data_IF_122952921380
#
_entry.id   IF_122952921380
#
_cell.length_a   1.000
_cell.length_b   1.000
_cell.length_c   1.000
_cell.angle_alpha   90.00
_cell.angle_beta   90.00
_cell.angle_gamma   90.00
#
_symmetry.space_group_name_H-M   'P 1'
#
loop_
_entity.id
_entity.type
_entity.pdbx_description
1 polymer ?
#
# COMPACT_ATOMS: atom_id res chain seq x y z
N UNK A 1 -29.48 -12.71 0.04
CA UNK A 1 -28.14 -13.28 -0.44
C UNK A 1 -27.55 -11.88 0.12
N UNK A 2 -26.58 -11.89 0.51
CA UNK A 2 -25.33 -10.90 0.99
C UNK A 2 -24.21 -10.71 0.12
N UNK A 3 -24.13 -9.48 0.06
CA UNK A 3 -23.12 -9.15 -0.58
C UNK A 3 -21.86 -8.41 0.19
N UNK A 4 -20.53 -8.15 -0.01
CA UNK A 4 -19.93 -7.49 0.65
C UNK A 4 -18.65 -7.26 -0.46
N UNK A 5 -18.42 -5.76 -0.66
CA UNK A 5 -17.71 -4.91 -1.63
C UNK A 5 -16.69 -4.13 -0.70
N UNK A 6 -15.02 -4.51 -1.28
CA UNK A 6 -14.22 -4.30 -0.92
C UNK A 6 -13.18 -3.03 -1.80
N UNK A 7 -12.88 -2.38 -1.11
CA UNK A 7 -11.49 -1.44 -2.06
C UNK A 7 -9.83 -2.32 -1.46
N UNK A 8 -9.28 -2.18 -2.03
CA UNK A 8 -7.67 -2.37 -1.50
C UNK A 8 -6.91 -2.27 -2.59
N UNK A 9 -5.46 -1.81 -1.99
CA UNK A 9 -4.43 -1.09 -2.77
C UNK A 9 -3.55 -2.59 -3.41
N UNK A 10 -3.07 -2.71 -4.64
CA UNK A 10 -3.04 -3.52 -5.62
C UNK A 10 -1.49 -4.47 -4.69
N UNK A 11 -0.50 -3.90 -3.66
CA UNK A 11 -0.13 -4.57 -2.82
C UNK A 11 -0.68 -5.44 -2.12
N UNK A 12 -1.73 -5.39 -1.71
CA UNK A 12 -2.67 -6.12 -0.58
C UNK A 12 -3.33 -7.19 -1.60
N UNK A 13 -4.40 -6.69 -2.40
CA UNK A 13 -5.06 -7.45 -3.65
C UNK A 13 -4.49 -8.30 -4.22
N UNK A 14 -3.12 -7.71 -4.69
CA UNK A 14 -2.90 -9.28 -5.35
C UNK A 14 -1.86 -10.41 -4.45
N UNK A 15 -1.82 -9.90 -3.58
CA UNK A 15 -1.26 -10.83 -2.25
C UNK A 15 -2.15 -11.58 -1.07
N UNK A 16 -1.94 -10.87 -0.13
CA UNK A 16 -2.88 -11.32 0.51
C UNK A 16 -4.52 -11.81 0.82
N UNK A 17 -4.89 -10.56 0.16
CA UNK A 17 -6.30 -10.41 -0.10
C UNK A 17 -6.98 -12.10 -0.35
N UNK A 18 -6.68 -12.27 -1.98
CA UNK A 18 -7.10 -14.04 -2.14
C UNK A 18 -6.80 -15.13 -1.44
N UNK A 19 -5.76 -14.92 0.07
CA UNK A 19 -5.67 -16.04 1.18
C UNK A 19 -6.88 -15.87 1.91
N UNK A 20 -7.20 -14.78 2.65
CA UNK A 20 -8.18 -13.90 3.30
C UNK A 20 -9.69 -14.17 2.45
N UNK A 21 -9.69 -13.76 1.44
CA UNK A 21 -11.32 -14.24 0.73
C UNK A 21 -11.46 -15.95 0.62
N UNK A 22 -10.32 -16.78 0.41
CA UNK A 22 -10.90 -18.23 0.56
C UNK A 22 -11.15 -18.52 1.79
N UNK A 23 -11.09 -18.11 3.00
CA UNK A 23 -10.90 -18.56 4.14
C UNK A 23 -12.27 -18.41 4.20
N UNK A 24 -12.74 -16.83 3.93
CA UNK A 24 -14.13 -16.00 4.05
C UNK A 24 -15.41 -16.86 3.46
N UNK A 25 -14.74 -17.15 1.97
CA UNK A 25 -15.43 -17.81 1.14
C UNK A 25 -15.86 -19.48 1.90
N UNK A 26 -14.86 -19.98 2.10
CA UNK A 26 -15.21 -21.25 3.28
C UNK A 26 -16.33 -20.93 4.67
N UNK A 27 -16.18 -20.32 5.45
CA UNK A 27 -17.13 -20.15 6.43
C UNK A 27 -18.41 -19.12 6.11
N UNK A 28 -18.55 -19.08 4.46
CA UNK A 28 -20.08 -17.69 4.40
C UNK A 28 -19.98 -17.89 3.13
N UNK A 29 -20.05 -19.57 2.10
CA UNK A 29 -20.17 -19.58 0.97
C UNK A 29 -21.70 -18.86 0.24
N UNK A 30 -22.79 -18.41 0.94
CA UNK A 30 -23.86 -17.78 0.33
C UNK A 30 -23.85 -16.16 -0.11
N UNK A 31 -22.51 -15.90 0.45
CA UNK A 31 -22.19 -14.07 0.46
C UNK A 31 -21.05 -13.91 -0.61
N UNK A 32 -21.49 -12.88 -1.41
CA UNK A 32 -20.90 -12.45 -3.14
C UNK A 32 -19.68 -11.76 -2.09
N UNK A 33 -18.14 -11.68 -2.54
CA UNK A 33 -17.44 -10.79 -2.07
C UNK A 33 -16.75 -9.79 -3.85
N UNK A 34 -17.38 -8.71 -3.75
CA UNK A 34 -16.89 -7.98 -5.07
C UNK A 34 -15.57 -7.05 -4.49
N UNK A 35 -14.16 -7.03 -4.66
CA UNK A 35 -13.46 -6.35 -4.46
C UNK A 35 -12.27 -5.02 -5.91
N UNK A 36 -12.80 -4.29 -5.73
CA UNK A 36 -11.85 -3.04 -6.12
C UNK A 36 -10.84 -3.07 -5.73
N UNK A 37 -9.75 -3.31 -6.73
CA UNK A 37 -8.23 -3.36 -6.95
C UNK A 37 -8.00 -1.55 -7.35
N UNK A 38 -7.41 -0.69 -6.52
CA UNK A 38 -7.73 0.72 -6.87
C UNK A 38 -6.44 1.24 -5.78
N UNK A 39 -6.05 2.45 -6.22
CA UNK A 39 -4.80 3.11 -5.54
C UNK A 39 -5.18 3.86 -4.39
N UNK A 40 -4.31 4.04 -2.83
CA UNK A 40 -5.29 3.92 -1.32
C UNK A 40 -5.71 5.41 -1.93
N UNK A 41 -5.61 6.58 -2.77
CA UNK A 41 -6.61 7.46 -2.37
C UNK A 41 -8.29 7.27 -2.86
N UNK A 42 -8.23 6.28 -4.04
CA UNK A 42 -9.46 5.86 -4.50
C UNK A 42 -9.92 5.00 -3.70
N UNK A 43 -8.97 3.83 -2.69
CA UNK A 43 -9.75 3.02 -1.58
C UNK A 43 -10.20 4.18 -0.53
N UNK A 44 -9.82 5.23 -0.14
CA UNK A 44 -10.32 5.95 0.83
C UNK A 44 -11.64 6.75 0.54
N UNK A 45 -11.29 7.29 -0.93
CA UNK A 45 -12.38 8.05 -1.56
C UNK A 45 -13.98 6.98 -1.31
N UNK A 46 -13.81 5.50 -1.92
CA UNK A 46 -14.70 4.73 -1.68
C UNK A 46 -15.64 4.30 -0.68
N UNK A 47 -14.73 4.54 0.33
CA UNK A 47 -15.27 4.00 2.00
C UNK A 47 -15.79 5.24 2.43
N UNK A 48 -15.48 6.68 1.80
CA UNK A 48 -15.73 7.70 2.59
C UNK A 48 -17.61 8.01 1.88
N UNK A 49 -17.30 8.08 0.62
CA UNK A 49 -18.52 8.04 -0.60
C UNK A 49 -19.45 6.63 -0.22
N UNK A 50 -19.04 5.77 0.90
CA UNK A 50 -19.79 4.26 0.93
C UNK A 50 -20.02 3.93 -0.59
N UNK A 51 -19.17 3.81 -1.61
CA UNK A 51 -19.14 2.68 -2.99
C UNK A 51 -18.51 1.71 -2.42
N UNK A 52 -17.87 1.52 -1.32
CA UNK A 52 -17.86 -0.26 -0.84
C UNK A 52 -17.74 0.19 0.79
N UNK A 53 -17.55 -1.15 1.51
CA UNK A 53 -18.41 -1.50 3.01
C UNK A 53 -16.25 -1.17 3.46
N UNK A 54 -15.79 -1.82 2.86
CA UNK A 54 -14.33 -1.64 3.97
C UNK A 54 -12.87 -1.21 2.49
N UNK A 55 -12.16 -0.69 3.33
CA UNK A 55 -10.91 -0.06 2.57
C UNK A 55 -10.01 -0.91 3.19
N UNK A 56 -9.11 -1.74 2.54
CA UNK A 56 -7.37 -1.70 2.66
C UNK A 56 -6.20 -0.78 1.86
N UNK A 57 -6.39 -0.18 3.39
CA UNK A 57 -4.95 1.26 2.93
C UNK A 57 -4.27 1.39 3.84
N UNK A 58 -3.42 2.44 3.59
CA UNK A 58 -2.55 3.22 4.51
C UNK A 58 -3.26 3.83 5.44
N UNK A 59 -2.90 4.35 6.64
CA UNK A 59 -3.89 5.54 7.53
C UNK A 59 -3.61 6.37 6.93
N UNK A 60 -4.71 6.90 7.05
CA UNK A 60 -5.12 8.73 6.29
C UNK A 60 -4.85 9.72 7.39
N UNK A 61 -4.08 10.50 6.93
CA UNK A 61 -3.61 11.83 7.45
C UNK A 61 -4.95 12.44 8.38
N UNK A 62 -5.59 11.98 7.73
CA UNK A 62 -7.07 12.93 8.20
C UNK A 62 -8.09 12.09 8.55
N UNK A 63 -9.12 11.68 9.62
CA UNK A 63 -10.27 10.68 9.87
C UNK A 63 -11.25 11.29 10.17
N UNK A 64 -11.37 12.84 9.28
CA UNK A 64 -13.00 13.06 9.69
C UNK A 64 -14.47 12.27 9.59
N UNK A 65 -14.02 11.48 8.43
CA UNK A 65 -15.15 10.27 8.46
C UNK A 65 -15.24 9.03 8.25
N UNK A 66 -13.74 8.69 8.69
CA UNK A 66 -13.14 7.26 8.14
C UNK A 66 -12.49 6.38 10.20
N UNK A 67 -13.14 5.27 10.02
CA UNK A 67 -12.51 4.40 10.95
C UNK A 67 -11.14 3.95 10.37
N UNK A 68 -10.42 3.68 10.56
CA UNK A 68 -9.17 3.30 10.72
C UNK A 68 -8.48 2.27 11.99
N UNK A 69 -8.36 1.13 11.57
CA UNK A 69 -8.00 -0.23 12.27
C UNK A 69 -6.78 -1.15 11.83
N UNK A 70 -5.71 -0.61 12.49
CA UNK A 70 -4.05 -0.82 12.02
C UNK A 70 -4.37 -2.50 11.79
N UNK A 71 -4.04 -3.26 10.76
CA UNK A 71 -4.36 -4.59 10.74
C UNK A 71 -3.01 -5.63 10.88
N UNK A 72 -1.85 -5.01 9.89
CA UNK A 72 -0.15 -5.27 9.85
C UNK A 72 0.49 -4.36 9.89
N UNK A 73 2.04 -4.30 10.19
CA UNK A 73 2.69 -3.39 9.56
C UNK A 73 3.14 -4.13 8.44
N UNK A 74 3.36 -3.09 7.31
CA UNK A 74 4.32 -3.67 5.98
C UNK A 74 5.87 -2.88 6.11
N UNK A 75 6.48 -3.57 5.32
CA UNK A 75 8.06 -2.75 5.49
C UNK A 75 8.04 -2.91 3.74
N UNK A 76 8.77 -1.51 3.87
CA UNK A 76 9.33 -1.23 2.29
C UNK A 76 10.59 -2.18 2.40
N UNK A 77 11.20 -2.11 0.84
CA UNK A 77 11.63 -2.91 1.04
C UNK A 77 12.79 -2.26 -0.58
N UNK A 78 14.40 -2.31 -0.24
CA UNK A 78 14.91 -1.64 -1.66
C UNK A 78 15.13 -2.89 -2.90
N UNK A 79 14.43 -2.47 -3.62
CA UNK A 79 14.99 -3.37 -4.82
C UNK A 79 15.37 -2.92 -6.14
N UNK A 80 17.02 -3.37 -6.01
CA UNK A 80 18.08 -3.28 -7.22
C UNK A 80 18.33 -3.85 -8.32
N UNK A 81 18.94 -3.73 -9.27
CA UNK A 81 19.22 -4.18 -10.41
C UNK A 81 20.24 -5.38 -9.92
N UNK A 82 20.15 -6.67 -10.30
CA UNK A 82 20.80 -8.16 -9.85
C UNK A 82 23.11 -7.36 -9.89
N UNK A 83 22.98 -6.44 -11.00
CA UNK A 83 24.30 -6.02 -11.45
C UNK A 83 24.91 -4.98 -10.11
N UNK A 84 23.57 -3.93 -9.55
CA UNK A 84 23.86 -2.94 -8.47
C UNK A 84 25.01 -3.94 -7.46
N UNK A 85 25.84 -2.67 -7.19
CA UNK A 85 27.13 -3.05 -6.26
C UNK A 85 26.19 -3.38 -4.45
N UNK A 86 24.40 -2.78 -4.41
CA UNK A 86 23.76 -3.36 -3.64
C UNK A 86 22.89 -4.77 -3.23
N UNK A 87 22.97 -5.34 -4.24
CA UNK A 87 22.34 -6.45 -4.82
C UNK A 87 22.39 -7.62 -3.65
N UNK A 88 23.69 -7.81 -3.04
CA UNK A 88 23.90 -8.33 -2.58
C UNK A 88 23.97 -8.74 -0.42
N UNK A 89 23.44 -7.68 -0.74
CA UNK A 89 23.47 -6.64 0.72
C UNK A 89 22.55 -7.06 1.52
N UNK A 90 22.12 -7.83 2.52
CA UNK A 90 20.96 -7.69 3.74
C UNK A 90 20.01 -6.65 3.76
N UNK A 91 20.97 -5.46 3.88
CA UNK A 91 20.50 -4.35 4.51
C UNK A 91 21.18 -3.22 3.45
N UNK A 92 20.71 -2.14 3.64
CA UNK A 92 21.04 -0.92 3.40
C UNK A 92 20.71 -0.22 3.99
N UNK A 93 21.52 1.44 3.92
CA UNK A 93 20.69 2.63 4.47
C UNK A 93 20.61 3.89 3.38
N UNK A 94 19.92 4.51 4.11
CA UNK A 94 19.13 5.67 2.94
C UNK A 94 20.42 6.66 1.96
N UNK A 95 21.68 6.64 2.87
CA UNK A 95 22.58 7.27 2.00
C UNK A 95 23.39 6.26 1.47
N UNK A 96 23.49 5.65 1.16
CA UNK A 96 23.96 4.10 -0.11
C UNK A 96 23.18 4.31 -0.91
N UNK A 97 21.65 4.28 -0.73
CA UNK A 97 20.50 4.15 -2.30
C UNK A 97 20.36 5.79 -2.60
N UNK A 98 20.62 7.17 -1.94
CA UNK A 98 20.27 8.33 -2.08
C UNK A 98 21.94 8.35 -3.55
N UNK A 99 22.93 7.84 -3.26
CA UNK A 99 24.00 7.87 -4.16
C UNK A 99 22.93 7.79 -5.99
N UNK A 100 22.12 6.94 -6.17
CA UNK A 100 21.63 6.15 -7.46
C UNK A 100 20.67 7.10 -7.79
N UNK A 101 19.84 7.05 -8.87
CA UNK A 101 19.03 7.62 -9.29
C UNK A 101 17.65 6.25 -9.06
N UNK A 102 16.62 6.88 -8.65
CA UNK A 102 15.30 6.29 -8.32
C UNK A 102 14.63 6.09 -9.35
N UNK A 103 13.36 5.25 -9.00
CA UNK A 103 12.32 4.43 -10.30
C UNK A 103 11.47 4.99 -8.64
N UNK A 104 10.46 5.79 -8.96
CA UNK A 104 9.55 6.22 -7.96
C UNK A 104 7.94 6.42 -8.59
N UNK A 105 7.09 5.98 -7.64
CA UNK A 105 5.40 6.19 -7.74
C UNK A 105 5.59 7.98 -8.44
N UNK A 106 4.32 7.98 -9.55
CA UNK A 106 4.17 9.02 -9.61
C UNK A 106 2.98 9.83 -9.05
N UNK A 107 2.84 11.23 -8.69
CA UNK A 107 2.24 11.71 -7.87
C UNK A 107 0.39 11.77 -8.00
N UNK A 108 -0.33 12.16 -7.52
CA UNK A 108 -0.34 11.58 -5.85
C UNK A 108 0.22 9.73 -5.84
N UNK A 109 0.81 9.88 -4.60
CA UNK A 109 0.69 8.63 -4.33
C UNK A 109 1.22 8.27 -2.68
N UNK A 110 0.38 8.01 -2.02
CA UNK A 110 0.49 7.42 -0.29
C UNK A 110 1.82 7.44 -0.47
N UNK A 111 2.53 6.03 -0.94
CA UNK A 111 3.70 5.50 -0.87
C UNK A 111 5.17 6.36 -1.15
N UNK A 112 5.08 7.24 -2.16
CA UNK A 112 5.83 8.08 -2.34
C UNK A 112 6.00 8.97 -1.69
N UNK A 113 4.78 9.48 -0.72
CA UNK A 113 4.44 10.78 0.41
C UNK A 113 5.49 10.40 1.13
N UNK A 114 5.29 9.18 1.68
CA UNK A 114 5.57 8.64 2.97
C UNK A 114 7.00 7.97 2.76
N UNK A 115 7.56 8.15 1.59
CA UNK A 115 9.23 7.83 1.20
C UNK A 115 9.77 9.43 1.48
N UNK A 116 9.22 9.86 0.84
CA UNK A 116 9.55 11.43 1.36
C UNK A 116 9.66 12.05 2.58
N UNK A 117 8.55 11.84 3.28
CA UNK A 117 9.07 12.04 4.54
C UNK A 117 9.60 11.35 5.59
N UNK A 118 9.95 10.26 5.28
CA UNK A 118 10.97 9.54 6.25
C UNK A 118 12.34 10.38 5.85
N UNK A 119 12.76 10.73 4.33
CA UNK A 119 13.47 11.38 3.70
C UNK A 119 14.05 12.60 4.58
N UNK A 120 13.22 13.34 4.32
CA UNK A 120 13.27 14.77 4.55
C UNK A 120 13.95 14.74 6.02
N UNK A 121 12.79 13.76 7.08
CA UNK A 121 13.74 14.03 8.73
C UNK A 121 15.16 13.99 8.66
N UNK A 122 15.64 12.67 7.92
CA UNK A 122 17.34 12.58 7.87
C UNK A 122 17.81 13.03 6.87
N UNK A 123 17.59 12.88 5.64
CA UNK A 123 18.69 12.45 4.40
C UNK A 123 18.27 14.10 3.44
N UNK A 124 16.83 14.63 2.80
CA UNK A 124 16.55 15.33 2.34
C UNK A 124 15.60 15.30 1.02
N UNK A 125 15.82 15.63 0.35
CA UNK A 125 14.70 15.43 -1.09
C UNK A 125 15.76 14.10 -1.65
N UNK A 126 14.35 13.31 -2.41
CA UNK A 126 14.75 12.22 -3.42
C UNK A 126 14.63 12.52 -4.19
N UNK A 127 15.83 12.32 -5.21
CA UNK A 127 16.02 12.96 -7.05
C UNK A 127 15.18 11.65 -7.31
N UNK A 128 14.77 11.99 -8.78
CA UNK A 128 13.83 10.86 -9.39
C UNK A 128 14.32 11.24 -11.26
N UNK A 129 14.87 10.28 -11.67
CA UNK A 129 15.31 9.94 -12.65
C UNK A 129 13.56 10.03 -13.91
#
# INVERSE_FOLDING_TARGET
>A
MGKVSVAAMPSFAGNLLPIALKVFRERYPRVNVAVHDVINEQVLEMVDHRRVELGIGFEPESSNNLTFTSFYMDRFVAVVPMDSPLAGRAQVTWDELLHHDFITLQRPSAVRLLLEQDLQTQHGKLSVA
#
